data_IF_500389190197
#
_entry.id   IF_500389190197
#
_cell.length_a   1.000
_cell.length_b   1.000
_cell.length_c   1.000
_cell.angle_alpha   90.00
_cell.angle_beta   90.00
_cell.angle_gamma   90.00
#
_symmetry.space_group_name_H-M   'P 1'
#
loop_
_entity.id
_entity.type
_entity.pdbx_description
1 polymer ?
#
# COMPACT_ATOMS: atom_id res chain seq x y z
N UNK A 1 44.03 -13.43 38.57
CA UNK A 1 44.85 -12.87 37.64
C UNK A 1 43.79 -12.87 36.46
N UNK A 2 42.89 -14.03 36.19
CA UNK A 2 42.15 -13.93 34.84
C UNK A 2 40.77 -12.43 35.21
N UNK A 3 40.73 -11.81 36.24
CA UNK A 3 40.12 -10.84 36.37
C UNK A 3 40.34 -9.55 35.97
N UNK A 4 41.73 -9.64 36.13
CA UNK A 4 42.17 -7.67 35.49
C UNK A 4 42.23 -8.07 33.85
N UNK A 5 43.06 -9.29 33.56
CA UNK A 5 42.75 -9.32 32.27
C UNK A 5 41.34 -9.62 31.36
N UNK A 6 40.33 -9.68 31.96
CA UNK A 6 39.02 -9.38 31.33
C UNK A 6 38.79 -8.24 31.22
N UNK A 7 38.95 -7.51 32.84
CA UNK A 7 38.97 -6.02 32.52
C UNK A 7 39.38 -5.52 31.90
N UNK A 8 40.40 -5.36 31.64
CA UNK A 8 41.16 -4.53 30.70
C UNK A 8 40.71 -4.87 29.14
N UNK A 9 40.14 -6.40 28.98
CA UNK A 9 39.49 -6.57 27.52
C UNK A 9 38.30 -5.87 27.57
N UNK A 10 37.28 -5.74 29.01
CA UNK A 10 36.08 -5.50 28.38
C UNK A 10 36.54 -3.99 28.64
N UNK A 11 37.52 -3.22 29.06
CA UNK A 11 37.40 -1.52 29.10
C UNK A 11 38.00 -1.80 27.54
N UNK A 12 38.60 -2.11 26.55
CA UNK A 12 39.43 -2.20 25.68
C UNK A 12 38.25 -1.54 24.10
N UNK A 13 37.25 -3.10 24.30
CA UNK A 13 35.84 -3.55 23.76
C UNK A 13 34.48 -2.20 24.04
N UNK A 14 34.74 -2.14 25.02
CA UNK A 14 33.39 -1.20 25.67
C UNK A 14 34.23 0.36 25.81
N UNK A 15 35.39 0.75 25.41
CA UNK A 15 35.58 2.01 25.30
C UNK A 15 35.51 2.23 23.88
N UNK A 16 35.67 1.38 22.76
CA UNK A 16 35.77 1.91 21.62
C UNK A 16 34.40 1.93 21.05
N UNK A 17 33.30 0.78 21.82
CA UNK A 17 31.44 1.03 21.27
C UNK A 17 31.04 2.25 22.18
N UNK A 18 31.12 2.27 23.73
CA UNK A 18 30.92 3.04 24.43
C UNK A 18 30.64 4.30 24.28
N UNK A 19 32.17 4.94 23.63
CA UNK A 19 32.13 6.07 23.54
C UNK A 19 30.91 6.46 21.92
N UNK A 20 31.08 5.36 21.04
CA UNK A 20 29.70 5.95 20.36
C UNK A 20 28.69 5.95 21.01
N UNK A 21 28.67 5.46 21.91
CA UNK A 21 26.71 5.27 22.63
C UNK A 21 26.45 5.52 24.07
N UNK A 22 27.99 6.55 24.52
CA UNK A 22 27.45 7.42 25.57
C UNK A 22 27.59 8.71 25.59
N UNK A 23 26.61 9.98 25.79
CA UNK A 23 26.33 10.70 27.18
C UNK A 23 24.81 11.67 26.80
N UNK A 24 24.61 11.61 28.07
CA UNK A 24 23.13 12.44 28.43
C UNK A 24 22.43 12.04 27.62
N UNK A 25 20.96 11.43 28.47
CA UNK A 25 19.83 12.12 29.13
C UNK A 25 19.25 13.24 28.88
N UNK A 26 18.00 12.76 27.85
CA UNK A 26 16.43 13.53 27.63
C UNK A 26 15.66 12.84 26.96
N UNK A 27 14.39 12.33 27.95
CA UNK A 27 13.26 11.79 27.22
C UNK A 27 12.93 12.95 26.17
N UNK A 28 12.08 12.24 24.92
CA UNK A 28 10.96 12.60 24.46
C UNK A 28 10.10 11.79 23.41
N UNK A 29 9.38 11.02 23.30
CA UNK A 29 8.22 10.49 23.11
C UNK A 29 8.34 10.28 21.35
N UNK A 30 8.44 9.69 21.07
CA UNK A 30 7.30 9.15 19.70
C UNK A 30 5.80 9.75 19.39
N UNK A 31 5.92 10.23 18.19
CA UNK A 31 4.57 10.10 17.32
C UNK A 31 4.96 10.56 16.02
N UNK A 32 4.02 9.96 15.20
CA UNK A 32 3.94 10.36 13.64
C UNK A 32 3.72 11.75 13.38
N UNK A 33 3.76 12.21 11.97
CA UNK A 33 3.03 12.71 10.92
C UNK A 33 3.79 14.12 10.24
N UNK A 34 4.23 13.15 8.97
CA UNK A 34 4.38 13.56 7.66
C UNK A 34 4.22 15.32 6.88
N UNK A 35 4.90 15.50 6.32
CA UNK A 35 4.89 15.31 4.32
C UNK A 35 5.98 14.92 3.83
N UNK A 36 6.28 13.66 2.79
CA UNK A 36 6.66 13.86 1.55
C UNK A 36 8.12 14.45 0.85
N UNK A 37 9.41 14.19 0.83
CA UNK A 37 9.79 14.28 -0.68
C UNK A 37 10.61 12.69 -0.62
N UNK A 38 10.31 12.63 -2.01
CA UNK A 38 10.94 11.62 -2.83
C UNK A 38 12.34 12.45 -3.43
N UNK A 39 13.44 11.98 -2.51
CA UNK A 39 15.18 12.08 -3.20
C UNK A 39 16.02 10.32 -3.72
N UNK A 40 15.58 10.38 -4.82
CA UNK A 40 16.23 9.31 -5.63
C UNK A 40 17.42 9.57 -5.64
N UNK A 41 18.05 8.65 -4.69
CA UNK A 41 19.93 8.65 -4.82
C UNK A 41 19.88 7.07 -5.13
N UNK A 42 19.72 7.33 -6.31
CA UNK A 42 20.31 6.10 -7.37
C UNK A 42 21.66 5.91 -7.31
N UNK A 43 22.46 5.56 -6.03
CA UNK A 43 23.66 5.14 -6.34
C UNK A 43 23.30 3.45 -6.88
N UNK A 44 23.62 3.48 -7.67
CA UNK A 44 24.59 2.41 -9.04
C UNK A 44 25.04 1.34 -8.21
N UNK A 45 24.22 0.29 -8.07
CA UNK A 45 24.98 -1.44 -8.00
C UNK A 45 26.40 -0.91 -9.00
N UNK A 46 27.65 -0.60 -8.35
CA UNK A 46 28.89 -0.88 -8.60
C UNK A 46 28.85 -2.75 -8.15
N UNK A 47 28.23 -3.51 -8.86
CA UNK A 47 29.03 -4.82 -9.61
C UNK A 47 30.32 -3.97 -10.28
N UNK A 48 30.96 -4.01 -9.69
CA UNK A 48 32.55 -3.62 -10.06
C UNK A 48 33.16 -5.30 -10.89
N UNK A 49 32.95 -4.65 -12.22
CA UNK A 49 32.73 -6.52 -13.09
C UNK A 49 34.52 -6.99 -12.54
N UNK A 50 34.12 -8.34 -12.99
CA UNK A 50 34.90 -9.23 -13.26
C UNK A 50 35.95 -8.93 -13.77
N UNK A 51 37.40 -8.07 -12.92
CA UNK A 51 38.33 -8.18 -14.16
C UNK A 51 39.18 -9.32 -14.17
N UNK A 52 38.78 -10.03 -15.27
CA UNK A 52 38.74 -11.24 -16.37
C UNK A 52 40.34 -11.44 -16.42
N UNK A 53 41.48 -11.25 -16.04
CA UNK A 53 42.76 -11.31 -15.66
C UNK A 53 43.09 -12.08 -15.54
N UNK A 54 43.21 -13.35 -16.90
CA UNK A 54 44.26 -14.33 -16.88
C UNK A 54 43.90 -15.65 -16.68
N UNK A 55 42.45 -16.49 -17.18
CA UNK A 55 42.59 -17.78 -17.64
C UNK A 55 43.60 -18.76 -17.59
N UNK A 56 44.85 -18.86 -17.50
CA UNK A 56 45.61 -19.80 -17.80
C UNK A 56 44.75 -21.38 -17.21
N UNK A 57 44.67 -22.35 -18.39
CA UNK A 57 44.20 -23.68 -18.11
C UNK A 57 45.11 -24.52 -17.99
N UNK A 58 45.03 -24.61 -16.12
CA UNK A 58 46.28 -25.11 -15.61
C UNK A 58 45.21 -26.78 -15.27
N UNK A 59 45.90 -27.38 -16.03
CA UNK A 59 45.62 -29.22 -16.15
C UNK A 59 45.52 -29.89 -14.96
N UNK A 60 44.29 -30.50 -14.37
CA UNK A 60 43.67 -30.88 -13.46
C UNK A 60 44.37 -31.90 -12.51
N UNK A 61 45.71 -31.95 -12.31
CA UNK A 61 47.05 -32.96 -11.61
C UNK A 61 47.52 -31.66 -10.95
N UNK A 62 48.02 -30.83 -10.24
CA UNK A 62 48.53 -29.30 -9.49
C UNK A 62 48.85 -30.21 -8.39
N UNK A 63 49.63 -29.85 -8.08
CA UNK A 63 49.95 -30.94 -6.66
C UNK A 63 49.74 -29.56 -5.25
N UNK A 64 49.62 -30.03 -4.07
CA UNK A 64 49.18 -29.20 -3.31
C UNK A 64 50.27 -27.52 -3.42
N UNK A 65 51.37 -28.00 -3.22
CA UNK A 65 52.29 -26.67 -2.98
C UNK A 65 51.88 -25.90 -4.12
N UNK A 66 51.71 -26.54 -5.45
CA UNK A 66 51.77 -25.30 -6.75
C UNK A 66 50.16 -24.80 -6.46
N UNK A 67 48.81 -25.33 -6.25
CA UNK A 67 47.79 -24.78 -5.42
C UNK A 67 47.86 -23.86 -4.98
N UNK A 68 49.11 -24.08 -3.65
CA UNK A 68 49.19 -22.74 -2.34
C UNK A 68 49.89 -21.61 -3.12
N UNK A 69 50.83 -22.13 -4.00
CA UNK A 69 51.54 -20.93 -4.94
C UNK A 69 50.38 -20.29 -5.70
N UNK A 70 49.77 -20.14 -6.64
CA UNK A 70 48.69 -19.80 -7.15
C UNK A 70 47.66 -19.11 -6.38
N UNK A 71 47.32 -19.84 -5.20
CA UNK A 71 46.28 -18.95 -4.32
C UNK A 71 47.39 -17.77 -3.55
N UNK A 72 48.35 -17.83 -3.50
CA UNK A 72 49.34 -16.82 -3.07
C UNK A 72 49.53 -16.04 -4.03
N UNK A 73 49.52 -15.76 -5.50
CA UNK A 73 49.93 -15.64 -6.27
C UNK A 73 48.45 -15.15 -7.23
N UNK A 74 47.26 -14.89 -5.98
CA UNK A 74 46.11 -14.27 -6.33
C UNK A 74 45.40 -14.92 -7.67
N UNK A 75 45.68 -15.84 -7.95
CA UNK A 75 45.27 -16.68 -9.74
C UNK A 75 43.77 -17.31 -8.99
N UNK A 76 42.96 -17.07 -9.63
CA UNK A 76 41.65 -18.02 -8.97
C UNK A 76 41.61 -19.32 -10.15
N UNK A 77 41.87 -20.04 -9.21
CA UNK A 77 41.47 -21.64 -9.70
C UNK A 77 40.34 -22.19 -10.26
N UNK A 78 39.60 -22.86 -11.28
CA UNK A 78 39.09 -23.61 -12.06
C UNK A 78 37.72 -23.64 -10.77
N UNK A 79 36.66 -22.69 -10.31
CA UNK A 79 35.78 -22.96 -10.04
C UNK A 79 35.65 -21.77 -8.67
N UNK A 80 36.43 -21.33 -8.72
CA UNK A 80 36.55 -19.63 -7.63
C UNK A 80 35.94 -18.93 -8.34
N UNK A 81 34.79 -18.32 -8.03
CA UNK A 81 33.92 -17.16 -8.48
C UNK A 81 34.81 -15.66 -8.47
N UNK A 82 36.02 -15.68 -7.15
CA UNK A 82 36.95 -14.83 -6.69
C UNK A 82 37.92 -15.29 -6.15
N UNK A 83 39.13 -14.31 -6.57
CA UNK A 83 40.39 -14.60 -5.93
C UNK A 83 40.10 -15.08 -4.30
N UNK A 84 41.10 -16.12 -4.28
CA UNK A 84 41.40 -16.15 -2.81
C UNK A 84 41.67 -14.61 -1.91
N UNK A 85 40.97 -14.31 -0.95
CA UNK A 85 41.30 -13.00 -0.17
C UNK A 85 41.76 -13.58 1.22
N UNK A 86 42.76 -12.93 1.21
CA UNK A 86 43.74 -12.91 2.42
C UNK A 86 43.19 -12.41 3.08
N UNK A 87 42.98 -13.13 4.59
CA UNK A 87 42.58 -12.32 5.99
C UNK A 87 43.08 -10.68 6.25
N UNK A 88 44.38 -10.73 5.24
CA UNK A 88 45.04 -9.45 5.82
C UNK A 88 45.29 -8.69 5.05
N UNK A 89 44.19 -8.19 3.74
CA UNK A 89 44.29 -7.92 2.75
C UNK A 89 43.55 -6.43 2.94
N UNK A 90 42.93 -6.66 4.22
CA UNK A 90 42.26 -5.27 4.57
C UNK A 90 42.96 -4.79 5.67
N UNK A 91 43.95 -4.84 5.82
CA UNK A 91 45.25 -4.10 6.85
C UNK A 91 45.38 -3.07 6.49
N UNK A 92 45.14 -2.17 7.11
CA UNK A 92 45.52 -0.35 7.24
C UNK A 92 44.05 -0.18 5.95
N UNK A 93 43.05 -0.30 5.96
CA UNK A 93 41.97 -0.16 4.73
C UNK A 93 40.97 0.82 6.41
N UNK A 94 40.85 1.77 6.03
CA UNK A 94 39.68 2.26 6.50
C UNK A 94 38.68 2.35 6.35
N UNK A 95 36.94 2.09 6.67
CA UNK A 95 36.04 2.38 6.37
C UNK A 95 35.62 3.66 6.10
N UNK A 96 34.89 4.18 5.27
CA UNK A 96 34.56 5.92 5.21
C UNK A 96 33.56 5.65 5.14
N UNK A 97 32.03 6.29 5.96
CA UNK A 97 31.18 6.00 5.32
C UNK A 97 30.83 7.30 4.68
N UNK A 98 29.92 7.10 3.91
CA UNK A 98 29.26 8.04 3.41
C UNK A 98 28.87 9.69 4.02
N UNK A 99 28.45 10.50 3.86
CA UNK A 99 28.13 11.42 4.69
C UNK A 99 26.67 11.05 5.24
N UNK A 100 26.34 11.31 5.82
CA UNK A 100 24.96 11.54 6.79
C UNK A 100 24.11 12.22 5.69
N UNK A 101 22.83 11.87 5.27
CA UNK A 101 21.97 13.38 4.57
C UNK A 101 21.51 14.13 5.91
N UNK A 102 22.10 15.40 5.03
CA UNK A 102 21.65 16.43 6.46
C UNK A 102 20.52 16.81 6.17
N UNK A 103 19.95 17.05 7.33
CA UNK A 103 18.46 17.58 7.92
C UNK A 103 18.00 18.86 6.95
N UNK A 104 17.44 18.67 6.21
CA UNK A 104 16.96 19.38 4.92
C UNK A 104 16.34 21.24 5.93
N UNK A 105 17.47 22.34 5.48
CA UNK A 105 16.99 23.41 6.53
C UNK A 105 15.78 23.82 6.60
N UNK A 106 14.80 23.24 5.66
CA UNK A 106 13.30 23.46 5.61
C UNK A 106 12.37 22.78 6.15
N UNK A 107 12.80 21.79 6.66
CA UNK A 107 12.05 20.90 7.26
C UNK A 107 11.65 21.51 8.87
N UNK A 108 10.22 21.57 8.82
CA UNK A 108 9.67 21.86 9.81
C UNK A 108 8.57 20.83 10.24
N UNK A 109 8.66 20.76 11.53
CA UNK A 109 7.80 19.49 12.21
C UNK A 109 6.77 19.94 12.34
N UNK A 110 6.48 21.54 13.52
CA UNK A 110 5.68 22.24 14.00
C UNK A 110 5.42 23.46 13.82
N UNK A 111 4.68 24.16 13.53
CA UNK A 111 4.73 25.52 13.12
C UNK A 111 5.53 26.17 14.78
N UNK A 112 5.14 25.72 15.71
CA UNK A 112 5.63 26.34 17.07
C UNK A 112 6.85 26.10 17.21
N UNK A 113 7.36 24.85 16.70
CA UNK A 113 9.07 23.72 16.75
C UNK A 113 10.28 25.07 16.31
N UNK A 114 10.99 25.50 17.18
CA UNK A 114 12.35 26.21 16.61
C UNK A 114 13.53 25.61 16.41
N UNK A 115 13.80 24.89 15.11
CA UNK A 115 14.80 24.32 14.79
C UNK A 115 16.18 25.20 14.89
N UNK A 116 15.81 26.60 14.52
CA UNK A 116 17.27 27.41 14.74
C UNK A 116 18.11 27.66 16.03
N UNK A 117 17.37 27.87 16.79
CA UNK A 117 18.05 27.68 18.53
C UNK A 117 17.94 26.70 18.88
N UNK A 118 17.26 25.18 18.62
CA UNK A 118 17.18 24.06 18.84
C UNK A 118 17.30 22.75 17.95
N UNK A 119 18.45 22.92 17.06
CA UNK A 119 18.91 21.83 16.35
C UNK A 119 19.01 20.58 16.79
N UNK A 120 18.57 19.57 16.15
CA UNK A 120 18.68 18.09 16.82
C UNK A 120 20.43 17.84 16.63
N UNK A 121 20.50 16.90 18.13
CA UNK A 121 21.90 16.43 18.05
C UNK A 121 22.40 15.69 17.41
N UNK A 122 22.95 15.44 16.08
CA UNK A 122 23.58 15.29 15.27
C UNK A 122 24.53 14.43 15.46
N UNK A 123 24.58 12.77 15.68
CA UNK A 123 26.09 12.10 15.93
C UNK A 123 26.95 12.32 14.70
N UNK A 124 27.94 12.07 15.64
CA UNK A 124 29.80 12.83 14.94
C UNK A 124 29.70 11.49 13.91
N UNK A 125 29.74 12.16 12.94
CA UNK A 125 30.44 10.98 11.72
C UNK A 125 31.88 10.77 11.84
N UNK A 126 33.14 10.97 12.85
CA UNK A 126 34.25 10.50 13.03
C UNK A 126 33.82 10.17 14.65
N UNK A 127 34.23 9.13 14.75
CA UNK A 127 34.68 8.93 16.42
C UNK A 127 36.25 9.83 17.01
N UNK A 128 35.61 10.20 18.19
CA UNK A 128 36.93 11.06 18.93
C UNK A 128 38.33 10.20 18.32
N UNK A 129 39.38 11.24 18.09
CA UNK A 129 41.01 10.53 17.87
C UNK A 129 41.07 9.62 18.91
N UNK A 130 41.52 8.36 18.76
CA UNK A 130 42.64 7.97 19.71
C UNK A 130 43.51 7.40 19.45
N UNK A 131 45.08 8.09 20.21
CA UNK A 131 46.30 7.43 20.60
C UNK A 131 46.66 6.19 20.48
N UNK A 132 47.34 5.66 20.53
CA UNK A 132 47.55 4.10 21.38
C UNK A 132 46.49 3.66 21.40
N UNK A 133 45.90 3.36 20.56
CA UNK A 133 44.24 2.38 20.56
C UNK A 133 43.61 2.47 21.86
N UNK A 134 44.18 2.84 22.99
CA UNK A 134 42.81 3.13 24.04
C UNK A 134 42.49 4.39 24.15
N UNK A 135 43.50 5.74 24.34
CA UNK A 135 43.77 6.34 24.66
C UNK A 135 43.80 7.84 24.13
N UNK A 136 41.90 8.50 25.30
CA UNK A 136 41.53 9.87 23.95
C UNK A 136 42.41 10.66 24.10
N UNK A 137 42.67 11.46 22.45
CA UNK A 137 43.17 12.50 21.78
C UNK A 137 42.93 13.71 23.02
N UNK A 138 41.95 14.13 23.85
CA UNK A 138 41.41 14.52 24.85
C UNK A 138 42.23 14.97 25.73
N UNK A 139 42.88 13.41 26.46
CA UNK A 139 43.78 13.60 27.74
C UNK A 139 45.22 13.87 26.84
N UNK A 140 45.74 13.50 25.97
CA UNK A 140 46.81 13.86 25.43
C UNK A 140 46.86 14.75 25.28
N UNK A 141 46.51 16.03 24.64
CA UNK A 141 46.24 17.29 24.06
C UNK A 141 46.06 18.34 25.82
N UNK A 142 45.42 17.56 26.86
CA UNK A 142 45.38 18.41 28.41
C UNK A 142 46.99 18.36 28.82
N UNK A 143 47.58 17.16 28.31
CA UNK A 143 49.07 17.47 28.62
C UNK A 143 50.05 18.19 27.87
N UNK A 144 49.08 18.65 27.02
CA UNK A 144 50.69 19.47 25.51
C UNK A 144 50.38 21.16 26.77
N UNK A 145 49.40 21.10 27.12
CA UNK A 145 49.56 22.84 28.17
C UNK A 145 51.26 22.97 28.69
N UNK A 146 51.20 21.72 29.57
CA UNK A 146 52.43 21.52 30.55
C UNK A 146 53.66 20.66 30.28
N UNK A 147 53.36 20.02 29.80
CA UNK A 147 54.55 19.24 29.27
C UNK A 147 54.78 19.07 27.59
N UNK A 148 54.56 19.78 26.66
CA UNK A 148 54.68 19.56 25.33
C UNK A 148 54.08 17.92 25.24
N UNK A 149 54.42 18.10 23.43
CA UNK A 149 54.06 16.64 22.97
C UNK A 149 54.87 15.25 23.34
N UNK A 150 55.98 15.09 23.85
CA UNK A 150 56.56 13.95 25.04
C UNK A 150 55.75 13.97 25.75
N UNK A 151 55.27 14.82 26.49
CA UNK A 151 55.02 14.39 28.00
C UNK A 151 53.98 13.66 28.58
N UNK A 152 52.69 13.57 27.87
CA UNK A 152 51.78 12.04 28.01
C UNK A 152 52.68 10.91 27.52
N UNK A 153 53.66 10.64 26.75
CA UNK A 153 54.36 9.08 26.66
C UNK A 153 55.25 8.98 27.68
N UNK A 154 55.91 9.96 27.74
CA UNK A 154 56.82 9.80 29.02
C UNK A 154 56.60 9.70 30.39
N UNK A 155 54.83 10.15 30.69
CA UNK A 155 53.91 9.88 31.61
C UNK A 155 53.60 8.15 31.69
N UNK A 156 53.48 7.62 30.84
CA UNK A 156 52.73 6.41 30.75
C UNK A 156 54.11 5.56 30.70
N UNK A 157 55.33 5.88 30.43
CA UNK A 157 56.24 5.04 30.56
C UNK A 157 56.55 4.91 32.13
N UNK A 158 56.73 6.40 31.96
CA UNK A 158 56.80 6.60 34.21
C UNK A 158 56.08 5.52 34.75
N UNK A 159 54.78 5.68 34.72
CA UNK A 159 53.82 4.81 35.21
C UNK A 159 53.69 3.66 34.98
N UNK A 160 54.48 2.89 33.83
CA UNK A 160 54.82 1.54 33.80
C UNK A 160 55.88 1.05 34.32
N UNK A 161 56.35 1.84 34.37
CA UNK A 161 57.92 1.74 35.47
C UNK A 161 57.70 1.56 36.68
N UNK A 162 56.78 2.76 37.43
CA UNK A 162 56.71 2.88 38.44
C UNK A 162 55.98 1.38 39.18
N UNK A 163 54.44 1.34 37.73
CA UNK A 163 54.00 -0.45 38.71
C UNK A 163 54.64 -1.58 38.98
N UNK A 164 55.97 -1.25 37.84
CA UNK A 164 56.78 -2.30 37.90
C UNK A 164 57.39 -2.60 38.92
N UNK A 165 57.81 -1.26 39.42
CA UNK A 165 59.21 -1.03 41.06
C UNK A 165 57.75 -0.95 42.22
N UNK A 166 56.98 -1.38 42.14
CA UNK A 166 55.94 -1.15 43.95
C UNK A 166 55.26 -2.92 43.02
N UNK A 167 55.79 -3.50 42.78
CA UNK A 167 55.37 -4.91 42.79
C UNK A 167 53.76 -5.38 42.12
N UNK A 168 53.05 -4.07 41.50
CA UNK A 168 51.63 -4.32 41.19
C UNK A 168 51.62 -5.08 39.93
N UNK A 169 52.84 -5.42 39.72
CA UNK A 169 52.68 -5.99 37.89
C UNK A 169 54.13 -6.88 38.25
N UNK A 170 53.87 -7.78 39.27
CA UNK A 170 54.77 -8.80 39.44
C UNK A 170 55.37 -9.82 37.98
N UNK A 171 56.73 -9.97 38.06
CA UNK A 171 57.43 -10.90 37.62
C UNK A 171 56.63 -12.25 37.31
N UNK A 172 55.48 -12.80 37.34
CA UNK A 172 55.09 -14.00 36.99
C UNK A 172 55.08 -14.81 35.33
N UNK A 173 55.34 -15.95 35.56
CA UNK A 173 54.85 -16.77 34.26
C UNK A 173 53.97 -16.27 33.15
N UNK A 174 52.85 -15.68 34.09
CA UNK A 174 51.64 -15.25 33.45
C UNK A 174 51.97 -14.20 32.16
N UNK A 175 53.09 -13.56 32.59
CA UNK A 175 53.06 -12.07 31.04
C UNK A 175 53.55 -12.56 30.15
N UNK A 176 54.12 -13.37 29.72
CA UNK A 176 54.13 -13.81 28.33
C UNK A 176 52.97 -14.25 27.92
N UNK A 177 52.40 -14.86 28.17
CA UNK A 177 50.67 -15.31 27.88
C UNK A 177 49.71 -13.82 27.51
N UNK A 178 49.97 -12.92 28.43
CA UNK A 178 49.65 -10.99 28.24
C UNK A 178 50.09 -11.14 27.08
N UNK A 179 51.41 -10.83 26.79
CA UNK A 179 52.26 -10.38 25.32
C UNK A 179 51.48 -11.01 24.45
N UNK A 180 51.21 -12.44 24.75
CA UNK A 180 51.09 -13.04 23.05
C UNK A 180 49.23 -12.72 22.81
N UNK A 181 48.87 -12.27 23.95
CA UNK A 181 47.46 -12.05 24.02
C UNK A 181 47.07 -10.41 23.11
N UNK A 182 48.54 -9.77 23.84
CA UNK A 182 48.34 -8.14 23.61
C UNK A 182 48.62 -8.36 21.36
N UNK A 183 49.17 -9.52 21.39
CA UNK A 183 49.95 -9.42 19.74
C UNK A 183 48.99 -9.65 18.88
N UNK A 184 48.23 -10.94 19.82
CA UNK A 184 47.36 -11.32 18.91
C UNK A 184 45.80 -10.58 18.49
N UNK A 185 45.54 -10.04 19.79
CA UNK A 185 44.50 -8.74 19.53
C UNK A 185 45.21 -7.55 18.77
N UNK A 186 46.69 -7.41 18.75
CA UNK A 186 46.74 -6.07 17.99
C UNK A 186 46.50 -6.55 16.10
N UNK A 187 47.04 -8.22 15.76
CA UNK A 187 46.66 -8.73 14.79
C UNK A 187 45.55 -8.67 14.13
N UNK A 188 44.53 -8.92 14.94
CA UNK A 188 43.03 -9.55 15.09
C UNK A 188 42.41 -8.11 14.51
N UNK A 189 42.59 -7.00 15.55
CA UNK A 189 41.94 -5.38 15.34
C UNK A 189 41.98 -5.18 14.09
N UNK A 190 43.64 -5.32 13.55
CA UNK A 190 44.01 -4.63 12.35
C UNK A 190 43.58 -5.48 11.33
N UNK A 191 43.31 -6.58 10.70
CA UNK A 191 42.89 -7.51 10.14
C UNK A 191 41.18 -7.35 9.82
N UNK A 192 40.11 -7.76 11.27
CA UNK A 192 38.79 -7.34 11.65
C UNK A 192 38.29 -5.74 11.65
N UNK A 193 39.11 -4.92 11.78
CA UNK A 193 38.32 -3.58 11.88
C UNK A 193 37.21 -3.22 10.40
N UNK A 194 37.71 -3.22 9.49
CA UNK A 194 37.15 -2.49 8.31
C UNK A 194 35.93 -3.40 7.97
N UNK A 195 36.15 -4.83 8.09
CA UNK A 195 35.19 -6.03 7.82
C UNK A 195 33.64 -5.36 8.51
N UNK A 196 34.31 -5.38 10.00
CA UNK A 196 33.01 -5.18 11.03
C UNK A 196 32.42 -3.49 11.18
N UNK A 197 33.14 -2.71 10.69
CA UNK A 197 32.81 -1.31 10.34
C UNK A 197 32.06 -1.36 8.76
N UNK A 198 32.15 -1.57 8.34
CA UNK A 198 31.68 -1.85 7.01
C UNK A 198 30.40 -2.58 7.32
N UNK A 199 30.05 -4.01 7.99
CA UNK A 199 29.05 -4.64 8.79
C UNK A 199 27.88 -4.03 9.09
N UNK A 200 28.36 -2.72 10.21
CA UNK A 200 28.22 -2.65 11.19
C UNK A 200 27.21 -1.03 10.38
N UNK A 201 28.02 -0.56 9.49
CA UNK A 201 27.34 0.42 8.73
C UNK A 201 25.96 0.27 7.60
N UNK A 202 26.72 -0.78 6.87
CA UNK A 202 25.35 -1.22 5.96
C UNK A 202 23.93 -1.69 6.81
N UNK A 203 24.40 -2.18 8.07
CA UNK A 203 23.25 -2.98 8.95
C UNK A 203 22.28 -1.85 9.21
N UNK A 204 23.13 -0.50 9.86
CA UNK A 204 22.40 0.74 9.92
C UNK A 204 22.07 1.43 8.92
N UNK A 205 22.39 1.24 7.63
CA UNK A 205 21.75 1.79 6.29
C UNK A 205 20.22 1.24 6.06
N UNK A 206 20.89 -0.01 6.35
CA UNK A 206 19.11 -1.19 6.25
C UNK A 206 18.28 -0.94 7.26
N UNK A 207 18.75 -0.33 8.49
CA UNK A 207 17.26 0.02 9.14
C UNK A 207 17.00 1.45 8.83
N UNK A 208 17.56 2.30 8.41
CA UNK A 208 17.14 3.94 8.32
C UNK A 208 16.18 3.58 6.93
N UNK A 209 16.47 2.55 6.13
CA UNK A 209 15.75 2.36 4.78
C UNK A 209 14.75 2.48 5.05
N UNK A 210 14.48 0.80 5.99
CA UNK A 210 13.15 0.54 6.40
C UNK A 210 12.36 1.59 7.32
N UNK A 211 12.59 2.59 7.98
CA UNK A 211 12.39 3.75 8.67
C UNK A 211 12.00 4.78 7.67
N UNK A 212 12.69 5.11 6.49
CA UNK A 212 11.93 5.72 5.57
C UNK A 212 10.94 5.00 4.67
N UNK A 213 10.98 3.98 4.20
CA UNK A 213 9.59 3.42 3.24
C UNK A 213 8.62 3.39 4.27
N UNK A 214 8.86 3.44 5.51
CA UNK A 214 7.47 3.13 6.36
C UNK A 214 6.48 4.54 6.26
N UNK A 215 8.02 5.82 6.55
CA UNK A 215 7.12 6.98 6.83
C UNK A 215 6.64 7.52 4.88
N UNK A 216 7.46 7.05 3.59
CA UNK A 216 6.62 6.55 2.41
C UNK A 216 5.21 6.00 2.28
N UNK A 217 5.39 5.24 2.79
CA UNK A 217 3.91 4.22 3.17
C UNK A 217 3.27 5.01 3.40
N UNK A 218 3.09 5.02 4.96
CA UNK A 218 2.47 6.41 5.48
C UNK A 218 1.24 7.71 4.47
N UNK A 219 2.28 7.99 4.30
CA UNK A 219 1.96 9.53 3.39
C UNK A 219 0.86 8.91 2.07
N UNK A 220 1.52 7.97 1.40
CA UNK A 220 0.66 7.25 0.00
C UNK A 220 -0.75 7.14 0.74
N UNK A 221 -1.03 6.67 1.60
CA UNK A 221 -1.98 6.28 2.51
C UNK A 221 -3.04 6.97 3.10
N UNK A 222 -2.45 7.98 3.70
CA UNK A 222 -2.91 9.37 3.92
C UNK A 222 -3.95 10.05 2.74
N UNK A 223 -2.87 10.27 1.48
CA UNK A 223 -2.95 10.68 0.57
C UNK A 223 -4.21 9.87 -0.10
N UNK A 224 -4.30 8.66 -0.31
CA UNK A 224 -5.49 8.06 -0.79
C UNK A 224 -6.78 7.84 -0.01
N UNK A 225 -6.93 7.95 1.42
CA UNK A 225 -7.54 7.96 2.39
C UNK A 225 -8.14 9.79 2.03
N UNK A 226 -7.50 10.76 2.16
CA UNK A 226 -8.09 11.98 1.89
C UNK A 226 -8.91 11.79 0.55
N UNK A 227 -8.53 11.35 -1.02
CA UNK A 227 -8.96 11.39 -2.05
C UNK A 227 -10.31 10.66 -2.00
N UNK A 228 -10.20 9.52 -1.38
CA UNK A 228 -11.30 8.40 -1.06
C UNK A 228 -12.47 9.55 -0.71
N UNK A 229 -12.23 10.01 0.45
CA UNK A 229 -12.70 11.12 1.63
C UNK A 229 -13.56 12.31 0.74
N UNK A 230 -12.84 12.55 -0.18
CA UNK A 230 -13.43 14.07 -1.20
C UNK A 230 -14.29 12.95 -2.33
N UNK A 231 -14.06 11.87 -2.54
CA UNK A 231 -14.97 11.70 -3.79
C UNK A 231 -16.20 10.73 -2.73
N UNK A 232 -16.28 10.34 -1.50
CA UNK A 232 -17.18 9.92 -0.93
C UNK A 232 -18.18 10.86 -1.02
N UNK A 233 -17.65 12.24 -0.04
CA UNK A 233 -18.40 13.12 -0.15
C UNK A 233 -19.07 13.99 -1.21
N UNK A 234 -18.26 14.08 -2.30
CA UNK A 234 -19.12 14.41 -3.47
C UNK A 234 -20.11 13.51 -4.07
N UNK A 235 -20.04 11.65 -4.08
CA UNK A 235 -21.22 11.37 -4.19
C UNK A 235 -22.12 11.08 -3.38
N UNK A 236 -22.03 11.70 -2.15
CA UNK A 236 -23.04 11.82 -1.18
C UNK A 236 -23.64 13.26 -0.86
N UNK A 237 -22.72 13.89 -1.44
CA UNK A 237 -23.80 15.17 -2.25
C UNK A 237 -24.85 14.86 -3.11
N UNK A 238 -24.20 14.51 -4.18
CA UNK A 238 -25.35 14.12 -5.61
C UNK A 238 -26.43 12.93 -5.04
N UNK A 239 -25.81 12.42 -4.36
CA UNK A 239 -27.76 11.56 -3.74
C UNK A 239 -28.52 11.91 -3.06
N UNK A 240 -27.82 12.80 -1.77
CA UNK A 240 -28.67 13.90 -1.29
C UNK A 240 -29.67 14.57 -1.94
N UNK A 241 -29.02 15.07 -3.08
CA UNK A 241 -29.76 16.39 -3.78
C UNK A 241 -30.68 15.15 -4.63
N UNK A 242 -30.80 14.00 -5.29
CA UNK A 242 -31.14 13.37 -6.34
C UNK A 242 -31.99 12.36 -5.76
N UNK A 243 -31.84 11.93 -4.60
CA UNK A 243 -32.67 11.09 -4.02
C UNK A 243 -34.48 11.13 -3.40
N UNK A 244 -34.49 12.82 -3.29
CA UNK A 244 -35.82 13.12 -2.31
C UNK A 244 -36.38 13.50 -4.00
N UNK A 245 -35.86 14.00 -4.96
CA UNK A 245 -36.62 14.04 -6.55
C UNK A 245 -36.50 12.99 -6.97
N UNK A 246 -35.89 11.64 -7.02
CA UNK A 246 -36.63 10.27 -7.44
C UNK A 246 -37.47 9.66 -6.89
N UNK A 247 -37.37 10.00 -5.56
CA UNK A 247 -39.33 9.70 -5.10
C UNK A 247 -40.18 10.61 -5.14
N UNK A 248 -39.92 11.70 -5.44
CA UNK A 248 -41.13 12.55 -5.62
C UNK A 248 -41.57 12.39 -7.04
N UNK A 249 -41.23 12.11 -8.02
CA UNK A 249 -41.37 11.71 -9.58
C UNK A 249 -41.74 10.38 -9.42
N UNK A 250 -41.46 9.49 -8.82
CA UNK A 250 -42.07 8.02 -8.53
C UNK A 250 -43.38 7.78 -7.82
N UNK A 251 -43.48 8.58 -7.11
CA UNK A 251 -44.92 8.35 -6.21
C UNK A 251 -45.95 9.70 -7.14
N UNK A 252 -45.78 10.27 -8.00
CA UNK A 252 -46.36 11.33 -8.78
C UNK A 252 -46.93 10.33 -9.57
N UNK A 253 -45.63 9.63 -10.26
CA UNK A 253 -45.94 8.50 -11.08
C UNK A 253 -47.07 7.25 -10.62
N UNK A 254 -46.96 7.03 -9.63
CA UNK A 254 -47.82 5.86 -9.01
C UNK A 254 -48.99 5.92 -8.89
N UNK A 255 -49.18 7.69 -8.57
CA UNK A 255 -50.81 8.16 -8.18
C UNK A 255 -51.24 8.47 -9.64
N UNK A 256 -50.22 8.84 -10.40
CA UNK A 256 -51.05 9.16 -11.94
C UNK A 256 -51.58 7.82 -12.52
N UNK A 257 -50.89 6.48 -12.14
CA UNK A 257 -50.36 5.01 -12.80
C UNK A 257 -52.45 4.81 -11.87
N UNK A 258 -52.50 5.04 -10.99
CA UNK A 258 -53.69 4.60 -9.69
C UNK A 258 -54.88 5.35 -10.49
N UNK A 259 -55.02 6.83 -10.79
CA UNK A 259 -55.38 7.26 -11.39
C UNK A 259 -56.23 7.26 -12.90
N UNK A 260 -55.42 6.66 -13.53
CA UNK A 260 -55.78 6.45 -14.93
C UNK A 260 -56.77 4.79 -15.31
N UNK A 261 -55.97 4.10 -13.82
CA UNK A 261 -56.67 2.57 -13.82
C UNK A 261 -57.95 2.90 -13.46
N UNK A 262 -58.50 3.42 -12.02
CA UNK A 262 -59.71 3.89 -11.85
C UNK A 262 -60.37 4.67 -12.60
N UNK A 263 -60.01 5.14 -13.66
CA UNK A 263 -61.09 5.84 -14.60
C UNK A 263 -61.16 4.99 -15.77
N UNK A 264 -60.45 3.95 -16.43
CA UNK A 264 -60.53 3.13 -17.32
C UNK A 264 -61.57 2.11 -16.19
N UNK A 265 -60.81 1.53 -15.50
CA UNK A 265 -62.59 0.61 -14.89
C UNK A 265 -63.56 1.22 -14.81
N UNK A 266 -63.47 2.38 -14.54
CA UNK A 266 -65.36 3.17 -14.18
C UNK A 266 -65.99 3.10 -16.00
N UNK A 267 -64.93 3.66 -17.16
CA UNK A 267 -65.31 3.56 -18.57
C UNK A 267 -66.07 2.32 -18.72
N UNK A 268 -65.02 1.22 -18.11
CA UNK A 268 -65.20 -0.26 -19.10
C UNK A 268 -66.73 -0.78 -18.63
N UNK A 269 -66.50 -0.22 -17.17
CA UNK A 269 -68.24 -0.83 -16.37
C UNK A 269 -69.91 -0.10 -16.61
N UNK A 270 -69.28 1.20 -17.02
CA UNK A 270 -70.30 1.74 -18.13
C UNK A 270 -70.64 1.67 -19.37
N UNK A 271 -69.85 1.50 -20.35
CA UNK A 271 -69.85 1.05 -21.34
C UNK A 271 -70.13 -0.61 -21.35
N UNK A 272 -70.03 -1.61 -20.18
CA UNK A 272 -70.86 -2.98 -20.14
C UNK A 272 -72.09 -2.43 -19.55
N UNK A 273 -72.42 -1.83 -19.22
CA UNK A 273 -74.23 -1.05 -18.68
C UNK A 273 -75.32 -0.36 -19.79
N UNK A 274 -74.76 0.07 -20.53
CA UNK A 274 -74.56 0.72 -21.36
C UNK A 274 -74.88 -0.40 -22.92
N UNK A 275 -74.00 -1.07 -23.20
CA UNK A 275 -73.79 -2.48 -24.09
C UNK A 275 -74.79 -2.70 -23.86
N UNK A 276 -75.20 -3.56 -22.50
CA UNK A 276 -76.18 -4.39 -22.34
C UNK A 276 -78.05 -3.30 -22.26
N UNK A 277 -77.90 -2.47 -21.76
CA UNK A 277 -79.12 -1.56 -22.44
C UNK A 277 -79.53 -1.59 -23.67
N UNK A 278 -78.73 -1.17 -24.91
CA UNK A 278 -78.75 -1.60 -25.85
C UNK A 278 -78.98 -2.41 -26.60
N UNK A 279 -78.46 -3.74 -26.36
CA UNK A 279 -78.74 -5.00 -26.30
C UNK A 279 -80.13 -5.71 -26.41
N UNK A 280 -80.66 -5.03 -24.64
CA UNK A 280 -81.79 -5.35 -24.70
C UNK A 280 -82.70 -5.03 -25.07
N UNK A 281 -82.96 -3.69 -25.22
CA UNK A 281 -83.86 -2.68 -26.17
C UNK A 281 -84.08 -3.31 -27.96
N UNK A 282 -82.71 -3.49 -28.35
CA UNK A 282 -82.83 -3.91 -29.63
C UNK A 282 -83.49 -5.80 -29.74
N UNK A 283 -83.38 -6.59 -28.85
CA UNK A 283 -83.93 -7.93 -28.64
C UNK A 283 -85.42 -7.73 -28.46
N UNK A 284 -86.17 -6.48 -27.68
CA UNK A 284 -87.33 -6.48 -27.43
C UNK A 284 -87.61 -5.71 -29.00
N UNK A 285 -87.16 -4.76 -29.84
CA UNK A 285 -87.75 -4.34 -30.81
C UNK A 285 -87.86 -5.55 -32.19
N UNK A 286 -86.56 -6.22 -32.17
CA UNK A 286 -87.20 -7.53 -32.60
C UNK A 286 -87.94 -8.42 -32.32
N UNK A 287 -87.90 -9.14 -31.05
CA UNK A 287 -89.22 -9.54 -30.78
C UNK A 287 -90.61 -8.98 -30.76
N UNK A 288 -91.21 -8.06 -30.67
CA UNK A 288 -92.20 -6.85 -30.88
C UNK A 288 -92.43 -7.09 -32.41
N UNK A 289 -91.36 -6.86 -33.40
CA UNK A 289 -91.50 -6.85 -34.57
C UNK A 289 -91.78 -8.22 -35.31
N UNK A 290 -91.26 -9.79 -34.79
CA UNK A 290 -91.77 -10.63 -34.89
C UNK A 290 -92.86 -11.24 -34.26
N UNK A 291 -93.40 -10.89 -33.33
CA UNK A 291 -94.90 -11.39 -32.73
C UNK A 291 -95.83 -10.76 -33.35
N UNK A 292 -95.85 -9.48 -33.86
CA UNK A 292 -96.56 -8.49 -35.02
C UNK A 292 -96.77 -9.07 -36.14
N UNK A 293 -95.63 -9.53 -36.81
CA UNK A 293 -95.84 -10.48 -38.11
C UNK A 293 -96.44 -12.05 -37.59
N UNK A 294 -96.30 -12.61 -36.78
CA UNK A 294 -97.31 -13.70 -36.76
C UNK A 294 -98.53 -13.51 -36.15
N UNK A 295 -98.81 -12.32 -35.60
CA UNK A 295 -100.40 -12.22 -35.36
C UNK A 295 -100.89 -11.48 -36.79
N UNK A 296 -100.38 -10.41 -37.22
CA UNK A 296 -101.09 -10.52 -38.76
C UNK A 296 -100.98 -11.53 -39.64
N UNK A 297 -100.04 -12.68 -39.84
CA UNK A 297 -100.09 -13.83 -40.65
C UNK A 297 -101.17 -14.47 -39.93
N UNK A 298 -101.49 -15.13 -38.85
CA UNK A 298 -102.18 -15.74 -38.08
C UNK A 298 -103.89 -15.35 -38.63
N UNK A 299 -103.97 -13.54 -38.26
CA UNK A 299 -104.65 -13.02 -38.07
C UNK A 299 -105.72 -13.06 -39.61
N UNK A 300 -104.90 -12.61 -40.12
CA UNK A 300 -105.47 -13.09 -42.19
C UNK A 300 -105.37 -14.01 -42.01
N UNK A 301 -104.38 -15.29 -42.09
CA UNK A 301 -105.11 -16.63 -42.35
C UNK A 301 -105.85 -16.92 -41.89
N UNK A 302 -106.67 -16.91 -40.92
CA UNK A 302 -107.89 -17.04 -40.16
C UNK A 302 -109.06 -16.62 -40.05
N UNK A 303 -108.97 -15.39 -40.91
CA UNK A 303 -110.21 -14.39 -42.19
C UNK A 303 -110.41 -15.00 -43.18
N UNK A 304 -109.39 -15.66 -43.57
CA UNK A 304 -109.33 -15.83 -45.22
C UNK A 304 -110.02 -17.57 -44.81
N UNK A 305 -109.91 -18.42 -43.70
CA UNK A 305 -110.27 -19.75 -43.62
C UNK A 305 -112.06 -19.07 -43.27
N UNK A 306 -112.32 -18.28 -42.66
CA UNK A 306 -113.52 -18.22 -41.72
C UNK A 306 -114.65 -17.64 -42.85
N UNK A 307 -113.80 -17.29 -43.96
CA UNK A 307 -114.66 -16.43 -45.12
C UNK A 307 -115.76 -15.40 -44.66
N UNK A 308 -115.48 -14.72 -43.14
CA UNK A 308 -116.10 -13.96 -42.65
C UNK A 308 -116.27 -12.42 -44.20
N UNK A 309 -117.59 -11.96 -44.04
CA UNK A 309 -117.97 -10.75 -45.30
C UNK A 309 -117.41 -11.33 -46.61
N UNK A 310 -118.01 -12.35 -46.75
CA UNK A 310 -117.77 -13.01 -48.11
C UNK A 310 -115.81 -12.61 -48.47
N UNK A 311 -114.91 -12.36 -48.28
CA UNK A 311 -113.91 -11.77 -48.53
C UNK A 311 -113.21 -13.05 -49.30
N UNK A 312 -113.30 -14.01 -49.65
CA UNK A 312 -113.28 -15.00 -50.47
C UNK A 312 -114.00 -15.11 -51.70
N UNK A 313 -115.23 -14.69 -51.99
CA UNK A 313 -115.94 -14.41 -52.65
C UNK A 313 -115.43 -13.47 -53.48
N UNK A 314 -115.54 -11.95 -52.42
CA UNK A 314 -114.92 -10.36 -53.27
C UNK A 314 -113.42 -10.70 -53.64
N UNK A 315 -112.83 -11.09 -52.97
CA UNK A 315 -111.62 -11.65 -53.98
C UNK A 315 -111.44 -12.32 -54.78
N UNK A 316 -112.37 -13.20 -55.40
CA UNK A 316 -112.36 -13.89 -56.43
C UNK A 316 -113.21 -12.98 -57.22
N UNK A 317 -114.26 -12.04 -57.33
CA UNK A 317 -114.61 -11.08 -58.12
C UNK A 317 -113.50 -10.33 -59.03
N UNK A 318 -112.91 -9.88 -57.57
CA UNK A 318 -111.97 -8.52 -57.74
C UNK A 318 -110.70 -9.09 -58.58
N UNK A 319 -110.75 -10.83 -58.58
CA UNK A 319 -109.58 -11.47 -59.27
C UNK A 319 -110.22 -11.84 -61.33
N UNK A 320 -111.36 -11.94 -60.70
CA UNK A 320 -112.52 -11.81 -62.17
C UNK A 320 -112.29 -10.45 -62.81
N UNK A 321 -112.41 -9.41 -62.20
CA UNK A 321 -112.21 -7.99 -62.84
C UNK A 321 -110.70 -7.58 -63.22
N UNK A 322 -109.84 -8.31 -62.46
CA UNK A 322 -108.81 -8.09 -62.80
C UNK A 322 -108.95 -9.04 -64.16
N UNK A 323 -108.83 -9.96 -64.20
CA UNK A 323 -108.49 -11.06 -65.49
C UNK A 323 -109.77 -10.06 -66.77
N UNK A 324 -110.94 -9.87 -66.46
CA UNK A 324 -111.76 -9.17 -67.31
C UNK A 324 -110.79 -7.76 -68.08
N UNK A 325 -110.48 -7.00 -66.96
CA UNK A 325 -108.99 -5.82 -67.20
C UNK A 325 -108.23 -6.09 -67.88
N UNK A 326 -107.23 -7.45 -67.60
CA UNK A 326 -106.30 -7.84 -68.19
C UNK A 326 -106.44 -8.14 -69.77
N UNK A 327 -108.07 -9.04 -70.08
CA UNK A 327 -108.55 -9.29 -71.12
C UNK A 327 -109.01 -8.42 -72.19
N UNK A 328 -109.47 -7.12 -71.06
CA UNK A 328 -109.27 -5.75 -72.70
C UNK A 328 -108.14 -5.00 -72.96
N UNK A 329 -107.04 -5.13 -72.71
CA UNK A 329 -105.96 -4.92 -72.71
C UNK A 329 -105.19 -6.05 -73.97
#
# INVERSE_FOLDING_TARGET
>A
MLQCSILFLGFMALNRYALATGTRTQACILRCSQPIYTVSVLMSTTKEGSDVVGRMDVSEKVGFFTKLKYRFQGIPLKGELHAPISFMRDIGKQYIPPPLPEVPKDFKEYPERDLVNYPYPVKRMYPPKLRLMIIPDKFMNNFHKYTGTSGPYVFFAMLYAFLHTKGLFEIAHDRVKILVLLFYYYIFSRAFNYRWDKYFYESCKKAEKKYLDIIDNNFKTIRETQETSKAERSAYAAVKEYYPIIFKENLALQLESTYRKNVERLATEMKRRLDYLQETEAVKHSFARDHMLKWIINSVQSEIMANKENIKEKYMDICIEQLKGLSLK
#
